data_IF_830860708239
#
_entry.id   IF_830860708239
#
_cell.length_a   1.000
_cell.length_b   1.000
_cell.length_c   1.000
_cell.angle_alpha   90.00
_cell.angle_beta   90.00
_cell.angle_gamma   90.00
#
_symmetry.space_group_name_H-M   'P 1'
#
loop_
_entity.id
_entity.type
_entity.pdbx_description
1 polymer ?
#
# COMPACT_ATOMS: atom_id res chain seq x y z
N UNK A 1 15.23 5.72 -20.26
CA UNK A 1 14.85 4.43 -20.21
C UNK A 1 15.00 3.76 -18.29
N UNK A 2 16.10 3.41 -17.76
CA UNK A 2 15.99 3.44 -16.49
C UNK A 2 14.79 3.30 -15.57
N UNK A 3 14.40 5.21 -15.52
CA UNK A 3 13.29 5.79 -14.70
C UNK A 3 11.86 5.02 -15.21
N UNK A 4 11.77 4.89 -16.41
CA UNK A 4 10.61 4.33 -17.29
C UNK A 4 10.56 2.95 -16.64
N UNK A 5 11.92 1.83 -16.46
CA UNK A 5 11.17 0.29 -16.21
C UNK A 5 10.83 0.62 -14.51
N UNK A 6 11.85 1.08 -13.86
CA UNK A 6 11.35 0.92 -12.35
C UNK A 6 10.83 2.04 -12.12
N UNK A 7 10.05 3.13 -12.69
CA UNK A 7 8.80 3.78 -12.41
C UNK A 7 7.86 2.88 -12.90
N UNK A 8 7.49 1.95 -13.97
CA UNK A 8 7.17 1.21 -14.05
C UNK A 8 6.62 -0.32 -13.01
N UNK A 9 7.97 -0.67 -12.62
CA UNK A 9 8.35 -1.71 -11.53
C UNK A 9 7.35 -1.36 -10.18
N UNK A 10 7.83 0.35 -9.70
CA UNK A 10 7.62 0.77 -8.44
C UNK A 10 5.79 1.34 -8.45
N UNK A 11 5.32 1.63 -9.20
CA UNK A 11 4.11 1.91 -9.95
C UNK A 11 3.02 0.41 -10.09
N UNK A 12 3.91 -0.92 -10.54
CA UNK A 12 3.79 -1.92 -10.51
C UNK A 12 3.53 -2.84 -9.50
N UNK A 13 4.68 -2.32 -8.47
CA UNK A 13 3.95 -2.94 -7.03
C UNK A 13 2.78 -1.66 -6.58
N UNK A 14 1.83 -2.07 -6.94
CA UNK A 14 0.80 -1.12 -6.58
C UNK A 14 0.74 -1.15 -5.17
N UNK A 15 0.10 -0.14 -4.29
CA UNK A 15 0.69 -0.08 -3.04
C UNK A 15 -0.72 -0.65 -2.11
N UNK A 16 -1.61 -0.72 -2.93
CA UNK A 16 -2.99 -1.23 -3.32
C UNK A 16 -3.50 -2.38 -2.67
N UNK A 17 -2.66 -3.55 -3.19
CA UNK A 17 -2.91 -5.15 -2.62
C UNK A 17 -2.68 -4.90 -1.00
N UNK A 18 -1.67 -4.65 -0.42
CA UNK A 18 -1.07 -4.05 0.40
C UNK A 18 -1.61 -3.59 1.94
N UNK A 19 -2.20 -2.41 1.58
CA UNK A 19 -2.77 -1.69 2.44
C UNK A 19 -4.47 -2.29 3.24
N UNK A 20 -4.86 -3.13 1.95
CA UNK A 20 -6.21 -4.12 2.33
C UNK A 20 -5.95 -5.49 2.62
N UNK A 21 -4.47 -6.14 2.75
CA UNK A 21 -3.94 -7.12 3.15
C UNK A 21 -4.77 -8.02 4.48
N UNK A 22 -4.51 -6.45 5.48
CA UNK A 22 -4.58 -7.04 6.66
C UNK A 22 -6.06 -7.12 6.62
N UNK A 23 -7.09 -6.06 6.56
CA UNK A 23 -8.59 -6.46 6.41
C UNK A 23 -9.05 -6.99 5.37
N UNK A 24 -8.14 -8.14 4.34
CA UNK A 24 -8.96 -8.94 4.02
C UNK A 24 -8.21 -10.84 5.08
N UNK A 25 -7.62 -10.22 5.28
CA UNK A 25 -6.70 -11.42 6.03
C UNK A 25 -7.55 -11.55 7.76
N UNK A 26 -7.94 -10.63 7.84
CA UNK A 26 -9.08 -10.35 9.29
C UNK A 26 -9.96 -11.58 8.92
N UNK A 27 -10.98 -10.75 8.15
CA UNK A 27 -11.79 -11.18 7.59
C UNK A 27 -12.38 -12.51 7.11
N UNK A 28 -11.14 -13.19 6.57
CA UNK A 28 -11.19 -14.62 6.09
C UNK A 28 -11.43 -15.35 7.65
N UNK A 29 -10.35 -14.95 8.94
CA UNK A 29 -10.37 -15.45 9.98
C UNK A 29 -11.52 -15.82 10.64
N UNK A 30 -12.96 -15.38 10.28
CA UNK A 30 -13.91 -15.83 11.38
C UNK A 30 -14.11 -14.97 12.36
N UNK A 31 -13.13 -14.42 12.69
CA UNK A 31 -13.55 -13.76 13.96
C UNK A 31 -14.63 -12.62 13.91
N UNK A 32 -15.23 -12.63 15.18
CA UNK A 32 -16.33 -11.52 15.46
C UNK A 32 -15.24 -10.23 16.24
N UNK A 33 -15.65 -9.16 15.89
CA UNK A 33 -15.30 -7.49 16.72
C UNK A 33 -15.28 -7.82 18.10
N UNK A 34 -16.33 -8.07 19.07
CA UNK A 34 -16.10 -8.53 19.98
C UNK A 34 -15.22 -10.09 20.98
N UNK A 35 -14.36 -10.58 20.16
CA UNK A 35 -13.47 -11.27 20.90
C UNK A 35 -12.58 -11.10 21.28
N UNK A 36 -12.27 -11.54 22.68
CA UNK A 36 -10.59 -10.96 23.67
C UNK A 36 -9.85 -11.31 22.73
N UNK A 37 -8.55 -10.34 23.36
CA UNK A 37 -7.02 -10.57 22.72
C UNK A 37 -6.44 -11.78 22.34
N UNK A 38 -6.70 -12.67 23.83
CA UNK A 38 -6.06 -14.19 23.22
C UNK A 38 -6.64 -14.83 22.13
N UNK A 39 -7.98 -14.36 22.34
CA UNK A 39 -8.94 -14.93 20.71
C UNK A 39 -7.88 -14.89 19.07
N UNK A 40 -8.29 -13.01 19.23
CA UNK A 40 -7.51 -12.97 17.91
C UNK A 40 -5.93 -12.92 17.08
N UNK A 41 -5.06 -13.39 18.51
CA UNK A 41 -3.37 -13.77 18.84
C UNK A 41 -3.72 -15.20 17.81
N UNK A 42 -4.49 -16.20 18.54
CA UNK A 42 -4.75 -17.55 18.21
C UNK A 42 -5.31 -17.29 16.48
N UNK A 43 -6.52 -16.44 16.11
CA UNK A 43 -6.75 -16.30 14.84
C UNK A 43 -5.98 -15.88 13.61
N UNK A 44 -4.79 -15.19 14.17
CA UNK A 44 -3.94 -14.46 13.51
C UNK A 44 -2.67 -15.93 13.14
N UNK A 45 -2.50 -16.44 14.13
CA UNK A 45 -1.58 -17.31 13.67
C UNK A 45 -1.69 -18.68 13.03
N UNK A 46 -3.29 -18.93 13.49
CA UNK A 46 -3.82 -20.22 12.42
C UNK A 46 -4.92 -20.06 11.72
N UNK A 47 -5.20 -18.59 11.21
CA UNK A 47 -6.27 -18.67 10.14
C UNK A 47 -5.45 -18.97 8.74
N UNK A 48 -5.66 -20.52 8.65
CA UNK A 48 -4.98 -21.17 7.42
C UNK A 48 -5.60 -20.43 5.43
N UNK A 49 -7.13 -20.11 6.31
CA UNK A 49 -7.78 -19.17 4.98
C UNK A 49 -7.09 -17.63 4.78
N UNK A 50 -6.48 -17.24 5.85
CA UNK A 50 -5.83 -16.11 5.28
C UNK A 50 -4.30 -16.26 4.86
N UNK A 51 -3.75 -17.05 5.27
CA UNK A 51 -2.49 -17.57 4.92
C UNK A 51 -2.37 -18.53 3.00
N UNK A 52 -3.16 -18.69 2.98
CA UNK A 52 -3.70 -19.73 1.69
C UNK A 52 -3.86 -18.21 0.94
N UNK A 53 -4.78 -17.22 1.05
CA UNK A 53 -4.90 -15.85 0.84
C UNK A 53 -4.06 -15.09 0.08
N UNK A 54 -3.09 -14.53 1.42
CA UNK A 54 -1.71 -14.02 1.28
C UNK A 54 -0.66 -14.94 0.02
N UNK A 55 -0.50 -16.41 0.54
CA UNK A 55 -0.17 -17.25 -0.53
C UNK A 55 -0.39 -16.74 -2.18
N UNK A 56 -1.99 -17.11 -2.01
CA UNK A 56 -2.24 -16.92 -3.45
C UNK A 56 -2.24 -15.62 -3.57
N UNK A 57 -2.17 -14.03 -3.27
CA UNK A 57 -1.90 -13.12 -3.79
C UNK A 57 -0.44 -12.79 -4.28
N UNK A 58 0.31 -13.58 -3.36
CA UNK A 58 1.82 -13.64 -3.84
C UNK A 58 2.08 -14.11 -4.94
N UNK A 59 1.08 -15.23 -5.28
CA UNK A 59 1.54 -16.27 -6.16
C UNK A 59 0.42 -15.82 -7.48
N UNK A 60 -0.56 -15.02 -7.29
CA UNK A 60 -0.93 -14.17 -8.17
C UNK A 60 -0.90 -13.35 -9.27
N UNK A 61 -0.35 -12.18 -8.32
CA UNK A 61 0.69 -11.45 -8.74
C UNK A 61 1.78 -11.88 -9.47
N UNK A 62 2.26 -13.29 -9.23
CA UNK A 62 3.60 -13.68 -10.24
C UNK A 62 2.79 -14.38 -11.03
N UNK A 63 1.93 -14.87 -11.29
CA UNK A 63 0.66 -15.87 -12.03
C UNK A 63 -0.11 -15.30 -13.43
N UNK A 64 -0.44 -14.25 -12.76
CA UNK A 64 -1.73 -13.88 -13.73
C UNK A 64 -1.19 -12.95 -14.50
N UNK A 65 -0.30 -11.98 -13.99
CA UNK A 65 0.67 -11.05 -15.22
C UNK A 65 0.89 -11.25 -16.98
N UNK A 66 0.87 -13.00 -17.26
CA UNK A 66 0.97 -13.50 -18.54
C UNK A 66 -0.26 -13.48 -18.80
N UNK A 67 -1.68 -14.07 -17.76
CA UNK A 67 -2.87 -14.67 -18.36
C UNK A 67 -3.59 -13.39 -19.09
N UNK A 68 -3.58 -12.15 -18.14
CA UNK A 68 -4.43 -10.84 -18.75
C UNK A 68 -3.62 -9.95 -19.57
N UNK A 69 -2.55 -10.04 -20.56
CA UNK A 69 -1.95 -9.51 -21.47
C UNK A 69 -1.74 -10.22 -22.99
N UNK A 70 -2.87 -10.49 -23.32
CA UNK A 70 -2.84 -11.28 -24.65
C UNK A 70 -2.53 -10.23 -25.89
N UNK A 71 -1.46 -9.45 -25.27
CA UNK A 71 -0.67 -8.56 -26.59
C UNK A 71 0.90 -9.42 -26.95
N UNK A 72 0.95 -10.60 -27.73
CA UNK A 72 1.90 -10.99 -27.90
C UNK A 72 3.16 -10.76 -28.60
N UNK A 73 2.97 -8.86 -28.82
CA UNK A 73 4.17 -8.21 -29.52
C UNK A 73 4.88 -7.40 -28.64
N UNK A 74 4.58 -7.40 -27.44
CA UNK A 74 5.82 -6.49 -26.31
C UNK A 74 6.52 -7.51 -25.61
N UNK A 75 6.70 -9.37 -25.71
CA UNK A 75 7.14 -10.14 -25.11
C UNK A 75 8.96 -10.29 -25.47
N UNK A 76 9.56 -9.40 -25.80
CA UNK A 76 10.87 -9.14 -25.99
C UNK A 76 11.62 -8.21 -25.02
N UNK A 77 11.48 -8.66 -23.49
CA UNK A 77 12.66 -8.35 -23.42
C UNK A 77 12.96 -9.47 -21.88
N UNK A 78 14.37 -9.55 -22.46
CA UNK A 78 15.20 -10.75 -22.45
C UNK A 78 15.85 -10.72 -20.80
N UNK A 79 15.33 -9.47 -20.22
CA UNK A 79 15.89 -9.18 -18.87
C UNK A 79 14.81 -10.01 -18.12
N UNK A 80 13.70 -10.45 -18.44
CA UNK A 80 12.73 -11.36 -17.46
C UNK A 80 13.25 -12.82 -17.54
N UNK A 81 13.84 -13.43 -18.20
CA UNK A 81 14.22 -14.87 -18.43
C UNK A 81 14.48 -15.37 -17.06
N UNK A 82 15.21 -14.98 -16.27
CA UNK A 82 15.60 -15.13 -15.11
C UNK A 82 14.67 -15.41 -14.09
N UNK A 83 13.51 -14.23 -14.33
CA UNK A 83 12.40 -14.71 -13.18
C UNK A 83 10.97 -15.50 -13.75
N UNK A 84 10.90 -16.13 -14.71
CA UNK A 84 10.34 -16.76 -15.39
C UNK A 84 10.79 -18.54 -14.64
N UNK A 85 11.79 -18.89 -14.27
CA UNK A 85 12.56 -19.86 -13.70
C UNK A 85 12.27 -20.01 -12.30
N UNK A 86 11.86 -18.89 -11.38
CA UNK A 86 12.25 -18.85 -10.26
C UNK A 86 10.56 -19.14 -9.39
N UNK A 87 9.70 -19.59 -10.38
CA UNK A 87 8.34 -19.80 -10.17
C UNK A 87 7.96 -20.53 -8.80
N UNK A 88 8.81 -21.23 -8.03
CA UNK A 88 8.48 -22.32 -7.38
C UNK A 88 9.39 -22.65 -5.59
N UNK A 89 10.60 -21.39 -5.88
CA UNK A 89 11.02 -21.70 -4.91
C UNK A 89 12.20 -20.11 -4.13
N UNK A 90 11.61 -19.45 -2.73
CA UNK A 90 12.11 -18.15 -2.47
C UNK A 90 13.58 -17.62 -2.64
N UNK A 91 14.25 -18.75 -2.86
CA UNK A 91 15.93 -18.66 -3.24
C UNK A 91 16.12 -18.22 -3.95
N UNK A 92 15.45 -18.60 -5.52
CA UNK A 92 15.84 -18.29 -6.53
C UNK A 92 15.16 -16.71 -6.77
N UNK A 93 14.15 -16.40 -6.07
CA UNK A 93 13.20 -15.24 -6.05
C UNK A 93 14.86 -14.18 -5.85
N UNK A 94 14.90 -14.36 -4.57
CA UNK A 94 15.86 -13.70 -3.87
C UNK A 94 16.80 -13.65 -4.29
N UNK A 95 17.42 -14.61 -5.19
CA UNK A 95 18.59 -14.89 -5.95
C UNK A 95 18.49 -13.68 -7.25
N UNK A 96 17.47 -13.66 -8.00
CA UNK A 96 17.07 -13.19 -9.23
C UNK A 96 17.13 -11.85 -8.73
N UNK A 97 16.61 -11.23 -8.02
CA UNK A 97 16.41 -9.98 -7.44
C UNK A 97 17.91 -9.24 -7.14
N UNK A 98 18.41 -10.29 -6.21
CA UNK A 98 20.24 -9.99 -6.07
C UNK A 98 20.89 -9.46 -6.98
N UNK A 99 20.86 -10.63 -8.00
CA UNK A 99 21.68 -10.26 -9.25
C UNK A 99 21.45 -9.02 -10.33
N UNK A 100 20.02 -8.72 -10.45
CA UNK A 100 19.46 -7.74 -10.85
C UNK A 100 20.20 -6.26 -10.57
N UNK A 101 19.47 -6.33 -8.79
CA UNK A 101 19.71 -4.98 -8.01
C UNK A 101 21.89 -4.82 -8.04
N UNK A 102 22.25 -6.33 -8.20
CA UNK A 102 24.21 -6.30 -8.08
C UNK A 102 24.67 -5.98 -9.75
N UNK A 103 23.87 -6.28 -10.82
CA UNK A 103 23.91 -5.76 -11.94
C UNK A 103 23.96 -4.26 -12.47
N UNK A 104 23.00 -3.58 -11.78
CA UNK A 104 22.68 -2.33 -12.24
C UNK A 104 23.83 -1.63 -11.48
N UNK A 105 23.71 -2.00 -10.01
CA UNK A 105 24.80 -1.28 -9.07
C UNK A 105 26.28 -1.52 -10.04
N UNK A 106 26.98 -1.94 -10.69
CA UNK A 106 27.45 -2.33 -11.46
C UNK A 106 28.33 -1.23 -12.28
N UNK A 107 27.14 -0.88 -12.85
CA UNK A 107 26.32 -0.32 -14.43
C UNK A 107 27.27 1.23 -13.65
N UNK A 108 25.61 1.75 -12.36
CA UNK A 108 25.81 3.01 -12.28
C UNK A 108 25.94 3.30 -10.41
N UNK A 109 26.62 1.74 -9.95
CA UNK A 109 27.44 2.88 -8.89
C UNK A 109 26.09 2.92 -7.60
N UNK A 110 26.68 3.85 -6.88
CA UNK A 110 25.66 4.83 -5.60
C UNK A 110 24.48 4.83 -6.28
N UNK A 111 24.49 5.66 -7.22
CA UNK A 111 23.67 6.62 -7.73
C UNK A 111 22.09 5.89 -7.86
N UNK A 112 22.30 4.44 -8.29
CA UNK A 112 21.28 3.36 -8.90
C UNK A 112 20.91 3.16 -7.32
N UNK A 113 21.55 2.82 -6.53
CA UNK A 113 21.02 2.70 -4.96
C UNK A 113 19.85 3.58 -4.53
N UNK A 114 20.57 5.07 -4.41
CA UNK A 114 19.99 6.05 -3.75
C UNK A 114 18.37 6.44 -5.16
N UNK A 115 18.64 6.56 -6.50
CA UNK A 115 17.48 6.67 -6.88
C UNK A 115 16.79 5.30 -7.30
N UNK A 116 16.51 4.06 -7.57
CA UNK A 116 16.12 3.11 -7.65
C UNK A 116 15.09 2.60 -6.06
N UNK A 117 16.30 2.49 -4.82
CA UNK A 117 15.54 1.88 -3.77
C UNK A 117 15.13 3.14 -3.31
N UNK A 118 16.35 3.55 -2.99
CA UNK A 118 16.13 4.93 -1.91
C UNK A 118 15.51 6.29 -1.73
N UNK A 119 14.94 6.18 -2.98
CA UNK A 119 14.12 7.73 -3.41
C UNK A 119 13.18 7.62 -2.99
N UNK A 120 12.32 6.84 -2.59
CA UNK A 120 10.97 6.87 -2.09
C UNK A 120 11.01 6.92 -0.41
N UNK A 121 11.80 6.29 0.51
CA UNK A 121 12.06 6.15 1.35
C UNK A 121 12.72 8.09 1.79
N UNK A 122 13.54 8.08 1.15
CA UNK A 122 14.01 9.87 1.14
C UNK A 122 12.96 10.67 1.21
N UNK A 123 12.62 11.19 0.10
CA UNK A 123 11.65 12.03 -0.46
C UNK A 123 10.59 12.58 0.51
N UNK A 124 11.19 13.81 0.29
CA UNK A 124 10.36 15.10 1.40
C UNK A 124 10.12 15.81 0.52
N UNK A 125 8.49 16.11 0.46
CA UNK A 125 7.94 17.41 -0.13
C UNK A 125 7.25 17.85 0.15
N UNK A 126 7.95 19.66 0.09
CA UNK A 126 7.30 20.72 1.03
C UNK A 126 6.73 21.62 -0.05
N UNK A 127 6.52 21.29 -0.97
CA UNK A 127 5.44 21.65 -2.16
C UNK A 127 4.56 21.67 -2.80
N UNK A 128 3.02 22.29 -2.44
CA UNK A 128 1.98 21.47 -2.85
C UNK A 128 1.78 19.97 -2.13
N UNK A 129 2.11 19.72 -1.19
CA UNK A 129 2.25 18.84 -0.01
C UNK A 129 0.93 18.85 0.74
N UNK A 130 -0.60 18.06 0.76
CA UNK A 130 -1.68 18.27 1.16
C UNK A 130 -1.65 17.72 2.38
N UNK A 131 -0.53 17.08 2.87
CA UNK A 131 -0.24 15.90 4.03
C UNK A 131 -0.32 17.50 5.47
N UNK A 132 -0.29 16.44 6.28
CA UNK A 132 -0.47 17.21 7.58
C UNK A 132 1.03 17.23 7.90
N UNK A 133 2.13 16.84 7.44
CA UNK A 133 3.48 16.62 7.50
C UNK A 133 3.93 17.60 6.44
N UNK A 134 3.82 18.54 5.63
CA UNK A 134 4.15 19.68 4.96
C UNK A 134 4.82 20.54 6.15
N UNK A 135 4.19 20.59 7.10
CA UNK A 135 4.63 22.30 8.09
C UNK A 135 5.57 21.46 9.03
N UNK A 136 6.20 20.48 9.65
CA UNK A 136 7.06 19.89 9.86
C UNK A 136 8.56 19.75 8.56
N UNK A 137 8.13 19.54 7.70
CA UNK A 137 9.07 19.41 6.71
C UNK A 137 9.40 20.91 6.22
N UNK A 138 8.27 21.80 6.06
CA UNK A 138 8.99 23.36 5.72
C UNK A 138 9.63 23.66 7.18
N UNK A 139 9.42 23.56 8.11
CA UNK A 139 10.84 24.24 9.70
C UNK A 139 11.65 22.93 9.68
N UNK A 140 11.94 21.85 8.95
CA UNK A 140 13.06 21.42 9.17
C UNK A 140 13.68 21.14 7.76
N UNK A 141 13.28 21.98 7.06
CA UNK A 141 14.28 22.13 5.46
C UNK A 141 15.71 22.15 5.43
N UNK A 142 16.12 22.48 6.36
CA UNK A 142 17.85 23.02 6.25
C UNK A 142 18.44 21.81 7.50
N UNK A 143 17.81 21.71 7.81
CA UNK A 143 18.05 19.99 8.61
C UNK A 143 17.42 19.12 7.94
N UNK A 144 18.59 17.86 6.77
CA UNK A 144 18.31 17.03 6.57
C UNK A 144 18.00 15.32 7.40
N UNK A 145 18.72 15.53 8.61
CA UNK A 145 18.68 14.82 9.65
C UNK A 145 17.43 14.78 10.03
N UNK A 146 16.36 15.72 10.90
CA UNK A 146 15.48 16.01 11.11
C UNK A 146 14.08 15.89 10.06
N UNK A 147 14.69 16.36 8.77
CA UNK A 147 13.62 15.60 7.63
C UNK A 147 13.64 14.31 7.42
N UNK A 148 14.49 13.83 7.53
CA UNK A 148 14.34 12.15 7.33
C UNK A 148 14.07 11.75 8.46
N UNK A 149 13.91 12.13 10.03
CA UNK A 149 13.54 11.43 11.07
C UNK A 149 11.91 11.52 11.21
N UNK A 150 11.25 12.61 10.47
CA UNK A 150 10.06 13.36 10.41
C UNK A 150 9.19 12.36 9.20
N UNK A 151 9.95 12.10 8.06
CA UNK A 151 9.75 11.27 6.92
C UNK A 151 9.52 9.67 7.77
N UNK A 152 10.08 9.78 8.41
CA UNK A 152 9.83 8.09 9.15
C UNK A 152 8.99 7.96 9.95
N UNK A 153 8.53 9.11 11.23
CA UNK A 153 7.87 8.77 12.20
C UNK A 153 6.40 8.96 10.77
N UNK A 154 6.53 9.90 10.28
CA UNK A 154 5.12 9.83 9.85
C UNK A 154 4.31 8.32 8.92
N UNK A 155 4.84 7.52 9.09
CA UNK A 155 5.06 5.94 8.90
C UNK A 155 4.31 5.23 10.34
N UNK A 156 4.23 5.93 11.32
CA UNK A 156 3.80 5.22 12.62
C UNK A 156 2.36 5.43 12.78
N UNK A 157 1.87 6.65 12.65
CA UNK A 157 0.74 6.88 12.86
C UNK A 157 -0.35 6.49 11.46
N UNK A 158 0.11 6.23 10.47
CA UNK A 158 -0.25 5.50 9.27
C UNK A 158 -0.52 4.21 9.42
N UNK A 159 0.58 3.37 9.94
CA UNK A 159 0.62 2.00 10.26
C UNK A 159 0.08 1.77 10.82
N UNK A 160 -0.71 2.42 12.16
CA UNK A 160 -1.26 1.97 13.24
C UNK A 160 -2.37 2.47 12.88
N UNK A 161 -3.19 3.41 12.42
CA UNK A 161 -4.36 3.40 12.04
C UNK A 161 -4.69 2.55 11.12
N UNK A 162 -4.01 2.06 9.99
CA UNK A 162 -4.74 1.19 9.39
C UNK A 162 -4.74 -0.18 10.11
N UNK A 163 -3.94 -0.40 10.91
CA UNK A 163 -3.79 -1.92 11.57
C UNK A 163 -5.21 -1.43 12.88
N UNK A 164 -5.62 -0.48 13.14
CA UNK A 164 -6.54 -0.38 13.94
C UNK A 164 -7.82 -0.27 12.79
N UNK A 165 -8.15 0.21 12.03
CA UNK A 165 -9.24 0.38 11.29
C UNK A 165 -9.49 -1.26 10.42
N UNK A 166 -8.31 -1.99 10.21
CA UNK A 166 -8.56 -3.20 9.96
C UNK A 166 -9.46 -3.81 11.24
N UNK A 167 -8.54 -4.22 12.45
CA UNK A 167 -9.46 -4.92 13.39
C UNK A 167 -10.53 -4.38 14.11
N UNK A 168 -10.91 -3.18 13.70
CA UNK A 168 -12.30 -2.73 14.06
C UNK A 168 -13.25 -2.92 13.04
N UNK A 169 -13.37 -2.94 11.59
CA UNK A 169 -13.86 -2.89 10.52
C UNK A 169 -13.79 -3.76 9.54
N UNK A 170 -13.01 -5.04 9.90
CA UNK A 170 -12.92 -6.21 9.03
C UNK A 170 -14.21 -6.94 8.55
N UNK A 171 -14.80 -7.13 9.43
CA UNK A 171 -16.23 -7.45 9.30
C UNK A 171 -17.36 -7.25 7.97
N UNK A 172 -16.89 -5.53 7.47
CA UNK A 172 -17.40 -4.77 6.54
C UNK A 172 -16.57 -4.18 5.76
N UNK A 173 -16.33 -5.33 4.83
CA UNK A 173 -15.09 -5.12 3.77
C UNK A 173 -14.95 -3.27 3.45
N UNK A 174 -16.43 -3.39 2.09
CA UNK A 174 -16.13 -2.41 1.77
C UNK A 174 -16.09 -0.63 2.30
N UNK A 175 -16.97 -0.66 3.61
CA UNK A 175 -16.32 0.46 4.63
C UNK A 175 -14.79 0.73 4.73
N UNK A 176 -14.22 -0.57 5.50
CA UNK A 176 -12.78 -1.02 6.29
C UNK A 176 -11.77 -0.57 4.90
N UNK A 177 -12.08 -0.68 3.58
CA UNK A 177 -11.07 0.05 2.34
C UNK A 177 -11.65 0.96 2.23
N UNK A 178 -12.73 1.63 2.48
CA UNK A 178 -12.88 3.20 2.14
C UNK A 178 -12.35 4.27 3.63
N UNK A 179 -12.32 3.28 4.91
CA UNK A 179 -11.43 4.14 5.91
C UNK A 179 -9.57 3.90 5.70
N UNK A 180 -9.55 2.66 5.74
CA UNK A 180 -8.43 2.42 5.34
C UNK A 180 -7.62 3.03 4.10
N UNK A 181 -8.56 3.45 3.21
CA UNK A 181 -7.47 4.33 1.84
C UNK A 181 -7.65 5.60 2.48
N UNK A 182 -8.80 6.19 3.43
CA UNK A 182 -9.01 7.75 3.30
C UNK A 182 -7.85 7.55 4.55
N UNK A 183 -7.08 6.54 5.57
CA UNK A 183 -6.39 6.77 6.63
C UNK A 183 -4.73 7.05 5.66
N UNK A 184 -4.50 5.88 4.84
CA UNK A 184 -3.36 5.82 4.22
C UNK A 184 -3.69 7.51 3.24
N UNK A 185 -4.31 7.57 2.51
CA UNK A 185 -3.75 9.31 1.87
C UNK A 185 -3.70 10.08 2.92
N UNK A 186 -4.55 10.20 3.79
CA UNK A 186 -4.73 11.41 4.83
C UNK A 186 -3.58 11.44 5.52
N UNK A 187 -2.53 10.37 5.67
CA UNK A 187 -1.57 10.42 6.93
C UNK A 187 -0.48 10.01 6.20
N UNK A 188 0.04 10.30 4.97
CA UNK A 188 0.60 10.11 3.83
C UNK A 188 1.62 10.75 4.48
N UNK A 189 2.92 10.71 4.08
CA UNK A 189 3.97 11.70 4.62
C UNK A 189 4.09 12.90 3.13
N UNK A 190 3.50 12.48 1.63
CA UNK A 190 3.59 13.71 0.54
C UNK A 190 1.91 13.00 -0.03
N UNK A 191 1.32 13.84 0.18
CA UNK A 191 -0.02 13.63 -0.48
C UNK A 191 -0.43 15.32 -1.95
N UNK A 192 -0.33 14.78 -2.70
CA UNK A 192 -1.01 15.37 -3.97
C UNK A 192 -2.88 15.22 -3.87
N UNK A 193 -2.68 16.46 -4.44
CA UNK A 193 -4.59 16.51 -4.98
C UNK A 193 -5.12 15.17 -5.95
N UNK A 194 -3.88 14.34 -6.41
CA UNK A 194 -5.11 13.14 -7.10
C UNK A 194 -5.42 11.82 -5.92
N UNK A 195 -4.28 11.99 -4.64
CA UNK A 195 -5.01 11.14 -4.20
C UNK A 195 -6.22 10.93 -3.46
N UNK A 196 -7.24 11.99 -3.55
CA UNK A 196 -7.98 12.49 -3.16
C UNK A 196 -9.07 11.68 -3.90
N UNK A 197 -9.01 11.48 -5.20
CA UNK A 197 -10.24 10.19 -5.60
C UNK A 197 -9.94 9.02 -5.39
N UNK A 198 -8.98 8.64 -4.45
CA UNK A 198 -8.53 7.00 -4.24
C UNK A 198 -9.86 6.60 -3.50
N UNK A 199 -10.46 7.40 -2.41
CA UNK A 199 -11.39 7.21 -1.23
C UNK A 199 -12.58 7.53 -1.81
N UNK A 200 -12.73 8.56 -2.12
CA UNK A 200 -13.93 9.09 -3.04
C UNK A 200 -14.63 8.27 -3.97
N UNK A 201 -13.63 7.29 -4.91
CA UNK A 201 -14.76 6.23 -5.66
C UNK A 201 -14.93 4.85 -5.04
N UNK A 202 -14.58 5.07 -4.02
CA UNK A 202 -14.73 3.94 -2.87
C UNK A 202 -16.34 3.72 -1.62
N UNK A 203 -16.45 5.21 -1.81
CA UNK A 203 -17.54 6.27 -0.93
C UNK A 203 -18.66 5.49 -1.57
N UNK A 204 -19.10 5.54 -2.76
CA UNK A 204 -20.60 4.79 -3.13
C UNK A 204 -20.68 3.46 -2.91
N UNK A 205 -19.60 2.89 -2.68
CA UNK A 205 -19.58 1.46 -2.25
C UNK A 205 -19.72 1.50 -0.67
N UNK A 206 -18.87 2.21 0.18
CA UNK A 206 -18.99 1.89 1.36
C UNK A 206 -20.72 2.77 2.38
N UNK A 207 -21.18 3.52 1.42
CA UNK A 207 -22.44 4.59 1.62
C UNK A 207 -23.78 3.30 1.73
N UNK A 208 -23.60 2.07 2.01
CA UNK A 208 -24.37 1.40 2.25
C UNK A 208 -24.80 1.11 3.95
N UNK A 209 -23.61 1.49 4.26
CA UNK A 209 -23.32 1.35 6.26
C UNK A 209 -23.46 2.41 7.03
N UNK A 210 -23.50 3.45 6.04
CA UNK A 210 -23.50 5.03 6.55
C UNK A 210 -25.09 5.63 6.73
N UNK A 211 -25.33 5.34 8.36
CA UNK A 211 -26.77 6.05 8.36
C UNK A 211 -26.21 7.94 8.44
N UNK A 212 -26.54 7.85 7.41
CA UNK A 212 -27.06 9.75 7.38
C UNK A 212 -27.99 10.27 8.30
N UNK A 213 -27.91 10.60 9.90
CA UNK A 213 -28.84 11.03 10.68
C UNK A 213 -29.62 12.02 9.68
N UNK A 214 -30.25 12.56 9.11
CA UNK A 214 -30.92 13.57 8.89
C UNK A 214 -31.76 14.37 10.25
N UNK A 215 -30.81 14.81 11.22
CA UNK A 215 -31.32 14.84 11.92
C UNK A 215 -31.21 16.64 12.41
N UNK A 216 -30.59 17.70 11.07
CA UNK A 216 -30.96 18.81 10.97
C UNK A 216 -32.43 19.33 9.65
N UNK A 217 -32.33 18.49 8.62
CA UNK A 217 -33.37 18.87 8.05
C UNK A 217 -34.82 19.09 8.45
N UNK A 218 -35.18 18.48 9.76
CA UNK A 218 -36.37 18.90 10.73
C UNK A 218 -36.53 20.66 11.23
N UNK A 219 -35.24 20.50 11.67
CA UNK A 219 -34.97 22.08 12.79
C UNK A 219 -35.00 23.23 11.73
N UNK A 220 -36.78 23.21 11.18
CA UNK A 220 -37.05 24.97 11.68
C UNK A 220 -36.82 25.40 10.06
N UNK A 221 -37.87 25.71 9.27
CA UNK A 221 -37.57 26.75 8.27
C UNK A 221 -39.36 26.12 7.37
N UNK A 222 -40.32 26.90 8.21
CA UNK A 222 -41.74 27.61 7.49
C UNK A 222 -41.46 28.82 7.05
N UNK A 223 -42.56 28.73 5.80
CA UNK A 223 -42.38 30.18 5.33
C UNK A 223 -42.74 31.28 5.45
#
# INVERSE_FOLDING_TARGET
MAALVHGSFAVQMKLYPIIYLPSIFLSLSSISTESGMIKRIKSIIFNARGHAFVLVLYVQEALLYHVKRADIWHNFSPYFYPFYLSYNDPVISCTSFLVSVLFWYKLYGPVYVQEALLYHVKRADIWHNFSPYFYPFYLSYNDPVVTQFIGLYAFVPQILLIAWIAFSFHEDLPFCWFLTTLAFVSLNKVCTSQYFVWYICLLPIAQRTIEVSLLYLSAGYSP
#
